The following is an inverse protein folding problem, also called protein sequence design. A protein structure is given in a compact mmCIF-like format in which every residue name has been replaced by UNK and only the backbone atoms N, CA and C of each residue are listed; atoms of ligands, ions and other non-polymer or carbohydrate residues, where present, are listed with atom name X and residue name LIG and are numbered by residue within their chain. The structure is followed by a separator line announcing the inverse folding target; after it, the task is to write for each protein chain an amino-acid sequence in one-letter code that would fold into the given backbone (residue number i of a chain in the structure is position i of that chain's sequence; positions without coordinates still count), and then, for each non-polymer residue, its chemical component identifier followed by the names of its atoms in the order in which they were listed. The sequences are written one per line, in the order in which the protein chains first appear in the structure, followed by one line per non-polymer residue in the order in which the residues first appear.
data_IF_029587418040
#
_entry.id   IF_029587418040
#
_cell.length_a   1.000
_cell.length_b   1.000
_cell.length_c   1.000
_cell.angle_alpha   90.00
_cell.angle_beta   90.00
_cell.angle_gamma   90.00
#
_symmetry.space_group_name_H-M   'P 1'
#
loop_
_entity.id
_entity.type
_entity.pdbx_description
1 polymer ?
#
# COMPACT_ATOMS: atom_id res chain seq x y z
N UNK A 1 -25.14 60.46 -2.19
CA UNK A 1 -25.45 58.83 -1.27
C UNK A 1 -24.76 58.29 -2.81
N UNK A 2 -23.52 57.76 -2.18
CA UNK A 2 -22.74 56.63 -3.57
C UNK A 2 -23.31 55.58 -2.97
N UNK A 3 -23.22 54.48 -4.41
CA UNK A 3 -23.22 52.93 -4.21
C UNK A 3 -21.99 52.52 -4.18
N UNK A 4 -21.46 52.07 -3.18
CA UNK A 4 -20.05 51.36 -2.89
C UNK A 4 -19.80 50.20 -3.95
N UNK A 5 -18.67 50.12 -4.30
CA UNK A 5 -18.18 49.07 -4.95
C UNK A 5 -17.73 47.92 -3.71
N UNK A 6 -18.30 46.88 -3.47
CA UNK A 6 -17.08 45.60 -3.18
C UNK A 6 -17.02 44.72 -4.24
N UNK A 7 -15.87 45.40 -4.90
CA UNK A 7 -15.39 44.05 -5.02
C UNK A 7 -14.18 43.29 -3.94
N UNK A 8 -14.63 42.15 -3.56
CA UNK A 8 -14.02 41.22 -2.42
C UNK A 8 -13.33 40.22 -3.53
N UNK A 9 -11.72 39.68 -2.89
CA UNK A 9 -11.52 39.36 -3.41
C UNK A 9 -11.47 37.95 -2.56
N UNK A 10 -11.93 36.64 -3.00
CA UNK A 10 -12.15 35.63 -2.56
C UNK A 10 -10.36 34.54 -2.51
N UNK A 11 -9.52 35.27 -1.27
CA UNK A 11 -8.48 34.66 -0.87
C UNK A 11 -8.75 33.84 -0.04
N UNK A 12 -9.31 32.73 -0.02
CA UNK A 12 -9.78 31.31 0.32
C UNK A 12 -8.67 30.67 0.52
N UNK A 13 -7.84 31.00 2.05
CA UNK A 13 -6.67 30.02 2.62
C UNK A 13 -5.74 28.78 2.47
N UNK A 14 -4.58 29.07 1.93
CA UNK A 14 -3.41 28.68 1.87
C UNK A 14 -3.90 27.72 3.06
N UNK A 15 -4.36 26.82 3.28
CA UNK A 15 -4.07 25.76 4.90
C UNK A 15 -4.69 24.48 4.70
N UNK A 16 -4.30 23.89 3.38
CA UNK A 16 -4.15 22.00 3.56
C UNK A 16 -3.24 21.84 2.55
N UNK A 17 -2.11 22.00 3.00
CA UNK A 17 -1.00 21.22 2.48
C UNK A 17 0.22 21.11 3.67
N UNK A 18 -0.90 20.15 4.70
CA UNK A 18 0.37 19.97 5.94
C UNK A 18 -0.08 17.91 5.91
N UNK A 19 0.70 17.37 5.71
CA UNK A 19 0.57 15.73 6.10
C UNK A 19 -0.24 15.10 5.69
N UNK A 20 -0.07 14.70 4.57
CA UNK A 20 0.07 13.54 3.63
C UNK A 20 1.36 12.87 3.67
N UNK A 21 1.52 12.29 4.76
CA UNK A 21 2.27 11.21 5.22
C UNK A 21 1.31 10.03 4.16
N UNK A 22 2.40 9.51 3.36
CA UNK A 22 1.79 8.15 2.22
C UNK A 22 1.75 7.18 3.53
N UNK A 23 0.31 6.82 4.29
CA UNK A 23 -0.22 5.86 4.73
C UNK A 23 -0.13 4.65 3.48
N UNK A 24 0.19 4.03 4.04
CA UNK A 24 0.22 2.78 3.36
C UNK A 24 -1.11 1.86 2.96
N UNK A 25 -1.70 0.86 2.44
CA UNK A 25 -3.06 0.33 1.88
C UNK A 25 -3.38 0.26 3.67
N UNK A 26 -4.42 0.43 4.02
CA UNK A 26 -5.83 0.06 4.83
C UNK A 26 -6.01 -0.85 4.87
N UNK A 27 -6.44 -1.78 5.73
CA UNK A 27 -7.09 -2.77 6.26
C UNK A 27 -8.43 -2.65 5.68
N UNK A 28 -9.17 -3.21 4.61
CA UNK A 28 -10.46 -3.14 4.53
C UNK A 28 -10.95 -4.31 4.99
N UNK A 29 -11.66 -3.98 6.60
CA UNK A 29 -11.82 -4.89 7.47
C UNK A 29 -13.84 -4.89 7.43
N UNK A 30 -13.96 -6.20 7.87
CA UNK A 30 -16.24 -6.22 8.06
C UNK A 30 -16.09 -7.15 9.37
N UNK A 31 -17.39 -6.46 9.78
CA UNK A 31 -17.32 -7.89 11.27
C UNK A 31 -17.90 -9.35 10.87
N UNK A 32 -16.86 -9.98 10.81
CA UNK A 32 -16.71 -11.17 10.36
C UNK A 32 -16.84 -12.26 11.46
N UNK A 33 -17.89 -13.52 11.79
CA UNK A 33 -17.96 -14.62 12.64
C UNK A 33 -16.79 -15.61 12.14
N UNK A 34 -16.03 -16.12 12.92
CA UNK A 34 -15.39 -17.50 12.53
C UNK A 34 -15.20 -18.38 13.71
N UNK A 35 -15.21 -19.72 12.59
CA UNK A 35 -15.21 -20.63 14.14
C UNK A 35 -13.53 -21.08 14.14
N UNK A 36 -13.14 -21.33 15.61
CA UNK A 36 -12.32 -21.44 16.22
C UNK A 36 -11.90 -23.51 15.96
N UNK A 37 -10.88 -23.27 16.24
CA UNK A 37 -10.08 -24.99 16.48
C UNK A 37 -10.93 -25.64 17.61
N UNK A 38 -11.06 -24.75 18.55
CA UNK A 38 -12.02 -25.22 20.22
C UNK A 38 -13.59 -25.43 19.87
N UNK A 39 -13.89 -25.32 18.68
CA UNK A 39 -15.34 -25.38 18.25
C UNK A 39 -16.20 -24.14 18.68
N UNK A 40 -15.28 -23.00 19.49
CA UNK A 40 -16.24 -21.53 19.59
C UNK A 40 -16.05 -20.81 18.52
N UNK A 41 -17.02 -19.71 18.39
CA UNK A 41 -17.35 -18.57 17.53
C UNK A 41 -17.20 -17.38 17.82
N UNK A 42 -16.16 -16.79 17.14
CA UNK A 42 -15.55 -15.01 17.36
C UNK A 42 -15.94 -14.26 16.07
N UNK A 43 -16.17 -12.80 16.40
CA UNK A 43 -16.59 -11.85 15.54
C UNK A 43 -15.24 -11.03 15.62
N UNK A 44 -14.63 -10.91 14.42
CA UNK A 44 -13.21 -10.18 14.41
C UNK A 44 -13.38 -9.34 12.74
N UNK A 45 -12.93 -8.01 13.25
CA UNK A 45 -12.65 -7.56 12.34
C UNK A 45 -11.08 -7.00 11.90
N UNK A 46 -10.47 -7.12 10.58
CA UNK A 46 -9.26 -6.76 10.50
C UNK A 46 -9.21 -5.37 10.69
N UNK A 47 -7.80 -4.66 11.12
CA UNK A 47 -7.47 -3.44 10.91
C UNK A 47 -6.07 -3.17 10.49
N UNK A 48 -5.73 -1.88 10.54
CA UNK A 48 -3.91 -1.72 10.66
C UNK A 48 -3.72 -1.26 9.06
N UNK A 49 -2.55 -1.26 8.75
CA UNK A 49 -1.90 -0.34 7.48
C UNK A 49 -0.93 -1.60 7.41
N UNK A 50 0.34 -1.06 6.09
CA UNK A 50 1.52 -1.56 6.09
C UNK A 50 2.50 -2.17 6.72
N UNK A 51 2.34 -1.45 7.80
CA UNK A 51 3.30 -1.28 9.18
C UNK A 51 3.16 -2.08 10.37
N UNK A 52 1.83 -2.65 10.24
CA UNK A 52 0.88 -2.57 11.67
C UNK A 52 -0.58 -3.35 11.13
N UNK A 53 -0.85 -4.94 10.84
CA UNK A 53 -2.21 -5.26 10.89
C UNK A 53 -2.56 -6.02 11.82
N UNK A 54 -3.59 -6.33 12.00
CA UNK A 54 -4.10 -6.79 13.16
C UNK A 54 -6.15 -7.12 13.25
N UNK A 55 -6.19 -8.07 14.21
CA UNK A 55 -7.80 -8.35 14.17
C UNK A 55 -8.15 -7.71 15.39
N UNK A 56 -9.53 -6.48 15.61
CA UNK A 56 -9.75 -6.72 16.83
C UNK A 56 -11.56 -7.03 16.99
N UNK A 57 -11.83 -7.38 18.34
CA UNK A 57 -13.23 -8.17 18.82
C UNK A 57 -14.23 -6.89 18.30
N UNK A 58 -15.45 -7.17 18.74
CA UNK A 58 -16.68 -5.84 19.48
C UNK A 58 -16.66 -5.25 20.38
N UNK A 59 -15.75 -5.43 21.28
CA UNK A 59 -15.29 -4.47 22.50
C UNK A 59 -13.86 -4.26 22.05
N UNK A 60 -13.50 -3.87 20.97
CA UNK A 60 -11.89 -3.70 20.61
C UNK A 60 -10.69 -4.52 21.72
N UNK A 61 -10.62 -5.31 21.06
CA UNK A 61 -9.74 -6.12 22.30
C UNK A 61 -8.46 -6.83 21.14
N UNK A 62 -7.27 -6.01 20.67
CA UNK A 62 -6.57 -6.67 19.59
C UNK A 62 -5.40 -8.01 19.81
N UNK A 63 -5.84 -8.77 18.74
CA UNK A 63 -5.87 -10.02 17.79
C UNK A 63 -4.77 -10.14 17.09
N UNK A 64 -3.78 -11.15 17.02
CA UNK A 64 -3.20 -12.08 15.92
C UNK A 64 -3.61 -13.24 15.30
N UNK A 65 -4.12 -13.46 14.03
CA UNK A 65 -4.50 -14.80 13.42
C UNK A 65 -3.16 -15.86 13.67
N UNK A 66 -3.26 -17.11 14.01
CA UNK A 66 -2.69 -17.98 14.22
C UNK A 66 -2.16 -18.90 13.10
N UNK A 67 -1.47 -19.29 12.30
CA UNK A 67 -1.63 -20.69 11.37
C UNK A 67 -2.44 -21.58 11.09
N UNK A 68 -2.69 -21.70 12.15
CA UNK A 68 -3.84 -23.07 12.35
C UNK A 68 -4.97 -22.36 12.05
N UNK A 69 -5.02 -20.87 12.05
CA UNK A 69 -6.80 -20.29 11.84
C UNK A 69 -7.29 -19.66 13.08
N UNK A 70 -7.18 -20.09 14.18
CA UNK A 70 -7.60 -19.40 15.37
C UNK A 70 -6.91 -17.63 15.80
N UNK A 71 -7.79 -17.34 16.64
CA UNK A 71 -7.19 -15.99 17.54
C UNK A 71 -6.73 -15.96 17.91
N UNK A 72 -5.69 -15.36 18.68
CA UNK A 72 -4.94 -15.36 19.35
C UNK A 72 -4.52 -13.39 20.25
N UNK A 73 -5.00 -13.45 21.15
CA UNK A 73 -4.54 -12.57 22.12
C UNK A 73 -3.32 -11.79 21.76
N UNK A 74 -3.25 -10.63 20.92
CA UNK A 74 -1.90 -9.72 21.12
C UNK A 74 -1.53 -8.80 22.21
N UNK A 75 -0.10 -9.69 22.20
CA UNK A 75 0.69 -9.18 23.41
C UNK A 75 2.14 -8.07 22.79
N UNK A 76 1.89 -6.91 23.86
CA UNK A 76 3.29 -6.03 23.44
C UNK A 76 4.04 -6.27 24.70
N UNK A 77 5.27 -6.51 24.38
CA UNK A 77 6.85 -6.01 24.76
C UNK A 77 7.39 -5.15 24.22
N UNK A 78 7.58 -3.37 24.96
CA UNK A 78 8.05 -2.25 24.42
C UNK A 78 7.64 -2.24 23.06
N UNK A 79 8.63 -2.21 22.03
CA UNK A 79 8.08 -2.15 20.77
C UNK A 79 7.45 -3.11 19.95
N UNK A 80 8.26 -4.78 20.14
CA UNK A 80 7.23 -5.35 19.84
C UNK A 80 6.21 -6.24 19.81
N UNK A 81 5.63 -6.56 18.81
CA UNK A 81 4.16 -7.13 19.13
C UNK A 81 4.50 -8.87 18.78
N UNK A 82 4.00 -9.57 19.74
CA UNK A 82 3.63 -10.73 19.62
C UNK A 82 2.45 -11.85 19.86
N UNK A 83 2.61 -12.61 19.15
CA UNK A 83 0.88 -14.07 19.78
C UNK A 83 0.79 -14.04 21.24
N UNK A 84 0.30 -14.09 21.59
CA UNK A 84 0.05 -14.18 23.67
C UNK A 84 0.05 -16.11 23.14
N UNK A 85 -0.20 -16.96 22.10
CA UNK A 85 -0.28 -18.33 22.48
C UNK A 85 -1.59 -18.44 23.18
N UNK A 86 -2.62 -17.22 23.54
CA UNK A 86 -4.24 -17.87 23.96
C UNK A 86 -5.64 -17.45 23.02
N UNK A 87 -6.39 -18.38 22.85
CA UNK A 87 -7.09 -18.55 21.93
C UNK A 87 -8.42 -17.60 22.62
N UNK A 88 -8.66 -16.83 21.80
CA UNK A 88 -9.43 -15.61 21.99
C UNK A 88 -10.72 -16.13 22.01
N UNK A 89 -11.77 -15.43 22.74
CA UNK A 89 -13.12 -15.74 22.95
C UNK A 89 -13.89 -14.48 23.14
N UNK A 90 -14.99 -14.44 22.42
CA UNK A 90 -16.47 -13.28 22.79
C UNK A 90 -16.41 -12.82 24.06
N UNK A 91 -16.27 -11.57 24.14
CA UNK A 91 -16.09 -10.96 26.03
C UNK A 91 -17.00 -11.86 26.80
N UNK A 92 -18.27 -12.58 26.65
CA UNK A 92 -18.65 -13.04 27.63
C UNK A 92 -18.33 -14.84 27.96
N UNK A 93 -17.69 -15.12 27.08
CA UNK A 93 -16.95 -16.73 27.26
C UNK A 93 -15.80 -16.62 27.65
N UNK A 94 -14.63 -15.22 27.88
CA UNK A 94 -13.53 -15.01 28.73
C UNK A 94 -13.68 -15.60 29.87
N UNK A 95 -12.24 -16.60 29.81
CA UNK A 95 -11.66 -16.98 31.05
C UNK A 95 -11.22 -16.13 31.86
N UNK A 96 -10.74 -15.94 33.44
CA UNK A 96 -9.79 -14.57 34.22
C UNK A 96 -8.60 -14.64 33.48
N UNK A 97 -8.05 -15.69 32.62
CA UNK A 97 -6.36 -15.32 32.23
C UNK A 97 -6.99 -14.78 30.51
N UNK A 98 -8.39 -14.89 29.93
CA UNK A 98 -8.37 -14.05 28.82
C UNK A 98 -8.39 -12.55 29.19
N UNK A 99 -9.30 -12.26 30.00
CA UNK A 99 -9.53 -11.27 30.69
C UNK A 99 -8.20 -10.35 31.42
N UNK A 100 -7.39 -10.49 31.57
CA UNK A 100 -5.90 -10.38 31.98
C UNK A 100 -5.07 -10.18 30.34
N UNK A 101 -4.93 -10.56 29.61
CA UNK A 101 -5.00 -9.80 28.15
C UNK A 101 -5.46 -9.07 27.51
N UNK A 102 -6.82 -9.29 27.61
CA UNK A 102 -7.51 -7.93 27.18
C UNK A 102 -7.49 -6.50 27.93
N UNK A 103 -7.22 -6.89 29.14
CA UNK A 103 -7.08 -5.37 29.87
C UNK A 103 -5.56 -5.05 29.39
N UNK A 104 -4.92 -5.92 29.17
CA UNK A 104 -3.46 -5.11 29.09
C UNK A 104 -2.61 -4.27 28.11
N UNK A 105 -3.81 -4.43 26.90
CA UNK A 105 -4.07 -3.47 25.91
C UNK A 105 -4.47 -2.39 25.80
N UNK A 106 -5.26 -2.10 26.91
CA UNK A 106 -5.74 -0.71 27.38
C UNK A 106 -4.79 -0.35 27.41
N UNK A 107 -3.90 -1.08 28.45
CA UNK A 107 -2.75 -0.16 29.37
C UNK A 107 -1.51 0.55 27.95
N UNK A 108 -1.44 0.08 26.90
CA UNK A 108 -0.61 0.29 26.13
C UNK A 108 -0.80 1.64 25.09
N UNK A 109 -2.09 1.76 25.11
CA UNK A 109 -2.55 3.63 24.35
C UNK A 109 -1.93 4.18 25.15
N UNK A 110 -1.51 4.40 26.85
CA UNK A 110 -0.89 5.26 27.76
C UNK A 110 0.45 5.12 27.51
N UNK A 111 1.66 4.26 26.61
CA UNK A 111 2.89 4.08 27.05
C UNK A 111 3.35 4.78 25.35
N UNK A 112 2.33 4.95 24.43
CA UNK A 112 2.69 5.66 23.36
C UNK A 112 2.77 7.13 23.37
N UNK A 113 2.48 7.73 24.53
CA UNK A 113 2.94 9.20 24.73
C UNK A 113 4.40 9.80 25.15
N UNK A 114 5.16 8.51 25.41
CA UNK A 114 6.49 8.78 25.64
C UNK A 114 7.47 8.22 25.08
N UNK A 115 7.58 8.82 23.68
CA UNK A 115 8.58 8.51 22.92
C UNK A 115 9.88 9.67 22.67
N UNK A 116 10.88 9.45 22.71
CA UNK A 116 12.08 10.63 22.86
C UNK A 116 12.19 11.25 21.47
N UNK A 117 12.07 12.77 21.14
CA UNK A 117 12.36 13.51 20.13
C UNK A 117 13.87 13.49 19.52
N UNK A 118 14.76 12.74 19.65
CA UNK A 118 15.90 13.04 18.85
C UNK A 118 16.09 12.55 17.78
N UNK A 119 15.82 11.12 17.38
CA UNK A 119 15.96 11.06 15.69
C UNK A 119 15.29 11.58 14.94
N UNK A 120 13.68 12.14 15.18
CA UNK A 120 13.29 12.99 14.57
C UNK A 120 14.00 14.31 13.68
N UNK A 121 15.14 14.73 14.47
CA UNK A 121 15.72 15.81 13.63
C UNK A 121 16.82 15.83 12.70
N UNK A 122 17.37 14.57 12.76
CA UNK A 122 18.27 14.23 11.49
C UNK A 122 17.13 13.94 10.19
N UNK A 123 16.87 13.05 10.51
CA UNK A 123 15.73 12.74 9.51
C UNK A 123 14.87 14.00 8.79
N UNK A 124 14.22 15.30 9.71
CA UNK A 124 14.19 16.33 9.53
C UNK A 124 14.50 16.99 8.08
N UNK A 125 16.69 17.33 8.70
CA UNK A 125 16.97 17.64 7.83
C UNK A 125 17.42 17.14 6.14
N UNK A 126 17.20 15.79 6.46
CA UNK A 126 17.34 15.34 5.28
C UNK A 126 15.71 15.06 4.20
N UNK A 127 14.73 15.38 4.99
CA UNK A 127 13.34 15.38 4.43
C UNK A 127 13.42 16.73 3.52
N UNK A 128 13.78 17.73 4.12
CA UNK A 128 13.99 19.36 3.51
C UNK A 128 14.56 19.74 2.46
N UNK A 129 15.31 18.73 2.14
CA UNK A 129 16.56 18.66 1.09
C UNK A 129 15.68 17.98 0.15
N UNK A 130 15.11 17.00 0.37
CA UNK A 130 14.30 15.91 -0.54
C UNK A 130 13.29 16.61 -0.98
N UNK A 131 12.52 17.15 -0.27
CA UNK A 131 11.14 18.18 -0.78
C UNK A 131 11.50 19.45 -1.29
N UNK A 132 12.80 19.86 -1.37
CA UNK A 132 12.63 20.95 -1.93
C UNK A 132 13.36 20.53 -3.68
N UNK A 133 14.10 19.72 -4.15
CA UNK A 133 13.90 18.97 -4.87
C UNK A 133 12.42 18.20 -5.51
N UNK A 134 11.80 17.37 -4.83
CA UNK A 134 10.79 17.32 -5.08
C UNK A 134 9.09 18.13 -5.35
N UNK A 135 9.42 19.05 -4.60
CA UNK A 135 8.43 19.98 -4.98
C UNK A 135 9.13 21.51 -6.40
N UNK A 136 10.10 21.09 -6.88
CA UNK A 136 10.89 21.69 -7.96
C UNK A 136 10.54 20.49 -9.46
N UNK A 137 10.42 19.47 -8.93
CA UNK A 137 9.84 18.44 -9.86
C UNK A 137 8.84 18.91 -10.62
N UNK A 138 7.61 18.59 -8.92
CA UNK A 138 5.93 18.52 -8.58
C UNK A 138 5.68 19.84 -9.56
N UNK A 139 6.50 21.13 -10.02
CA UNK A 139 5.95 22.43 -10.24
C UNK A 139 6.89 22.66 -11.20
N UNK A 140 7.58 22.09 -12.39
CA UNK A 140 8.21 22.71 -13.06
C UNK A 140 7.22 22.58 -14.28
N UNK A 141 5.91 22.21 -14.50
CA UNK A 141 5.33 22.06 -15.79
C UNK A 141 5.81 21.37 -16.36
N UNK A 142 6.79 20.22 -16.71
CA UNK A 142 7.02 19.12 -17.24
C UNK A 142 5.92 17.96 -17.62
N UNK A 143 5.96 17.31 -18.40
CA UNK A 143 5.21 15.91 -18.66
C UNK A 143 5.96 15.42 -17.96
N UNK A 144 5.37 14.09 -17.02
CA UNK A 144 6.31 13.11 -16.42
C UNK A 144 5.38 12.11 -17.26
N UNK A 145 6.38 11.11 -16.99
CA UNK A 145 5.83 9.39 -17.16
C UNK A 145 6.29 8.59 -16.24
N UNK A 146 5.20 7.50 -15.25
CA UNK A 146 5.10 6.60 -14.83
C UNK A 146 5.50 5.61 -15.53
N UNK A 147 6.07 4.53 -14.85
CA UNK A 147 5.83 3.09 -15.26
C UNK A 147 4.93 2.52 -14.68
N UNK A 148 4.07 1.83 -15.06
CA UNK A 148 3.06 0.69 -14.54
C UNK A 148 3.42 -1.13 -15.82
N UNK A 149 3.41 -1.93 -14.37
CA UNK A 149 3.72 -3.40 -15.05
C UNK A 149 3.17 -4.14 -14.44
N UNK A 150 1.66 -4.63 -15.72
CA UNK A 150 0.88 -5.65 -15.12
C UNK A 150 1.52 -6.80 -15.03
N UNK A 151 1.78 -7.45 -13.71
CA UNK A 151 2.38 -8.25 -13.70
C UNK A 151 1.52 -9.85 -13.47
N UNK A 152 1.45 -11.09 -14.08
CA UNK A 152 0.50 -12.35 -14.08
C UNK A 152 1.41 -12.98 -12.99
N UNK A 153 0.98 -13.86 -11.85
CA UNK A 153 1.34 -15.14 -11.51
C UNK A 153 1.62 -16.33 -12.22
N UNK A 154 2.16 -17.15 -12.15
CA UNK A 154 2.20 -18.31 -12.45
C UNK A 154 1.08 -19.12 -12.42
N UNK A 155 -0.35 -19.07 -11.78
CA UNK A 155 -1.04 -19.55 -11.23
C UNK A 155 -2.79 -19.25 -11.32
N UNK A 156 -2.06 -17.49 -11.61
CA UNK A 156 -3.51 -16.16 -11.51
C UNK A 156 -3.09 -15.28 -12.78
N UNK A 157 -4.09 -15.15 -13.18
CA UNK A 157 -4.13 -13.86 -14.12
C UNK A 157 -5.08 -12.91 -14.01
N UNK A 158 -5.24 -11.62 -14.91
CA UNK A 158 -5.99 -11.24 -14.86
C UNK A 158 -7.86 -11.10 -15.28
N UNK A 159 -8.47 -10.79 -14.47
CA UNK A 159 -10.31 -11.05 -15.06
C UNK A 159 -10.28 -10.06 -15.78
N UNK A 160 -9.96 -9.03 -16.40
CA UNK A 160 -9.73 -7.75 -17.37
C UNK A 160 -9.12 -8.63 -18.59
N UNK A 161 -9.51 -7.46 -19.63
CA UNK A 161 -8.92 -7.00 -20.94
C UNK A 161 -7.33 -6.41 -20.24
N UNK A 162 -6.83 -6.52 -19.16
CA UNK A 162 -5.55 -5.49 -18.71
C UNK A 162 -5.14 -4.57 -18.78
N UNK A 163 -4.52 -4.92 -19.84
CA UNK A 163 -3.73 -3.93 -20.74
C UNK A 163 -5.08 -2.68 -21.25
N UNK A 164 -5.70 -2.47 -22.17
CA UNK A 164 -6.61 -1.17 -22.57
C UNK A 164 -7.43 -0.98 -21.08
N UNK A 165 -7.57 -1.48 -20.09
CA UNK A 165 -8.87 -1.57 -19.13
C UNK A 165 -7.72 -0.81 -18.07
N UNK A 166 -6.35 -0.95 -18.29
CA UNK A 166 -5.73 -0.31 -17.07
C UNK A 166 -5.08 1.51 -17.76
N UNK A 167 -4.58 1.24 -18.66
CA UNK A 167 -4.32 2.32 -19.68
C UNK A 167 -5.34 3.47 -19.53
N UNK A 168 -6.74 3.00 -19.57
CA UNK A 168 -7.67 3.92 -19.69
C UNK A 168 -8.16 4.55 -18.25
N UNK A 169 -7.99 3.82 -17.20
CA UNK A 169 -7.97 3.98 -15.61
C UNK A 169 -7.05 5.04 -15.18
N UNK A 170 -6.32 4.52 -16.03
CA UNK A 170 -4.44 5.31 -15.34
C UNK A 170 -4.30 6.51 -16.66
N UNK A 171 -5.09 7.10 -17.64
CA UNK A 171 -4.91 8.04 -18.83
C UNK A 171 -5.77 8.58 -19.16
N UNK A 172 -7.02 7.66 -19.16
CA UNK A 172 -7.93 8.52 -20.32
C UNK A 172 -8.25 9.94 -19.38
N UNK A 173 -8.68 10.94 -20.49
CA UNK A 173 -8.81 12.16 -19.84
C UNK A 173 -10.17 11.96 -20.05
N UNK A 174 -10.94 12.69 -18.30
CA UNK A 174 -12.35 12.35 -18.04
C UNK A 174 -12.90 10.97 -18.41
N UNK A 175 -11.81 9.94 -17.89
CA UNK A 175 -12.19 8.95 -17.86
C UNK A 175 -13.87 8.54 -17.00
N UNK A 176 -14.49 7.54 -17.34
CA UNK A 176 -15.59 7.18 -16.72
C UNK A 176 -16.02 5.46 -16.71
N UNK A 177 -16.13 4.78 -15.95
CA UNK A 177 -16.02 3.65 -15.64
C UNK A 177 -16.96 2.52 -16.28
N UNK A 178 -17.86 3.38 -17.38
CA UNK A 178 -18.51 3.03 -18.42
C UNK A 178 -17.98 2.87 -19.70
N UNK A 179 -17.15 3.55 -20.06
CA UNK A 179 -16.04 2.93 -20.96
C UNK A 179 -15.44 1.73 -20.84
N UNK A 180 -15.49 0.90 -19.56
CA UNK A 180 -14.68 -0.39 -19.55
C UNK A 180 -15.83 -1.63 -19.44
N UNK A 181 -15.84 -2.44 -20.87
CA UNK A 181 -16.17 -3.91 -21.04
C UNK A 181 -16.44 -4.75 -19.81
N UNK A 182 -16.88 -4.64 -18.47
CA UNK A 182 -17.10 -5.39 -17.63
C UNK A 182 -17.55 -7.09 -18.09
N UNK A 183 -16.78 -7.56 -17.64
CA UNK A 183 -17.05 -9.57 -17.66
C UNK A 183 -18.13 -9.79 -16.56
N UNK A 184 -18.40 -11.33 -16.54
CA UNK A 184 -18.78 -12.04 -15.21
C UNK A 184 -18.61 -11.66 -14.06
N UNK A 185 -16.97 -12.26 -14.43
CA UNK A 185 -16.23 -12.04 -13.36
C UNK A 185 -15.14 -11.15 -13.03
N UNK A 186 -15.84 -9.75 -13.54
CA UNK A 186 -14.98 -8.26 -13.08
C UNK A 186 -15.67 -7.54 -13.35
N UNK A 187 -16.17 -6.13 -12.81
CA UNK A 187 -17.05 -5.08 -12.62
C UNK A 187 -16.24 -4.02 -12.38
N UNK A 188 -15.53 -2.79 -12.85
CA UNK A 188 -15.55 -1.50 -12.73
C UNK A 188 -16.70 -0.72 -12.51
N UNK A 189 -16.58 -0.25 -11.05
CA UNK A 189 -17.51 0.76 -11.12
C UNK A 189 -18.24 1.73 -12.16
N UNK A 190 -19.40 2.27 -12.84
CA UNK A 190 -19.56 2.93 -13.66
C UNK A 190 -19.60 4.37 -13.88
N UNK A 191 -19.50 5.39 -12.37
CA UNK A 191 -19.61 6.66 -11.98
C UNK A 191 -18.27 6.50 -11.23
N UNK A 192 -17.30 6.46 -11.99
CA UNK A 192 -16.05 6.71 -11.45
C UNK A 192 -15.53 8.50 -12.52
N UNK A 193 -15.29 9.29 -11.17
CA UNK A 193 -15.23 10.48 -11.71
C UNK A 193 -13.48 10.73 -12.64
N UNK A 194 -13.27 10.40 -13.68
CA UNK A 194 -11.44 10.73 -14.37
C UNK A 194 -10.92 9.07 -13.83
N UNK A 195 -10.15 9.21 -14.38
CA UNK A 195 -8.35 8.88 -14.22
C UNK A 195 -7.39 8.99 -12.98
N UNK A 196 -6.56 8.48 -12.91
CA UNK A 196 -4.88 8.73 -12.20
C UNK A 196 -4.77 10.26 -12.70
N UNK A 197 -4.71 10.47 -14.41
CA UNK A 197 -3.98 11.48 -14.45
C UNK A 197 -4.94 12.64 -14.33
N UNK A 198 -6.45 11.87 -14.77
CA UNK A 198 -7.07 13.50 -14.12
C UNK A 198 -7.22 14.31 -12.47
N UNK A 199 -7.12 12.85 -11.90
CA UNK A 199 -7.08 13.39 -10.16
C UNK A 199 -5.73 13.99 -10.06
N UNK A 200 -4.38 13.96 -10.60
CA UNK A 200 -3.26 14.52 -10.56
C UNK A 200 -2.95 15.96 -11.29
N UNK A 201 -3.85 16.27 -12.19
CA UNK A 201 -3.91 17.42 -12.75
C UNK A 201 -4.68 18.11 -11.94
N UNK A 202 -5.78 17.80 -11.57
CA UNK A 202 -6.96 18.49 -10.89
C UNK A 202 -6.74 19.04 -9.68
N UNK A 203 -5.78 17.79 -9.19
CA UNK A 203 -5.20 18.35 -7.61
C UNK A 203 -3.75 19.28 -7.25
N UNK A 204 -3.47 19.40 -8.88
CA UNK A 204 -1.70 20.30 -9.01
C UNK A 204 -2.72 21.48 -9.74
N UNK A 205 -3.68 21.93 -10.08
CA UNK A 205 -4.38 23.37 -10.93
C UNK A 205 -3.68 23.47 -11.94
N UNK A 206 -3.51 21.87 -12.82
CA UNK A 206 -2.42 21.29 -14.10
C UNK A 206 -1.44 21.56 -14.30
N UNK A 207 -0.90 22.28 -13.19
CA UNK A 207 1.11 21.92 -13.10
C UNK A 207 1.58 20.89 -12.72
N UNK A 208 0.99 19.17 -12.40
CA UNK A 208 1.36 18.43 -12.86
C UNK A 208 1.18 17.21 -13.80
N UNK A 209 1.23 17.09 -14.69
CA UNK A 209 0.96 16.46 -16.37
C UNK A 209 1.65 15.34 -15.91
N UNK A 210 0.92 13.89 -15.50
CA UNK A 210 1.81 12.76 -15.42
C UNK A 210 0.72 11.56 -16.60
N UNK A 211 1.90 11.02 -17.37
CA UNK A 211 1.10 9.89 -18.23
C UNK A 211 1.84 8.71 -17.39
N UNK A 212 1.00 7.55 -17.89
CA UNK A 212 1.32 6.05 -17.26
C UNK A 212 1.48 5.37 -18.76
N UNK A 213 3.47 4.98 -18.73
CA UNK A 213 3.46 3.75 -19.41
C UNK A 213 2.84 2.46 -19.29
N UNK A 214 1.86 1.99 -19.13
CA UNK A 214 1.66 0.61 -19.10
C UNK A 214 1.96 -0.66 -19.95
N UNK A 215 2.43 -1.71 -19.24
CA UNK A 215 3.25 -2.68 -19.89
C UNK A 215 2.40 -4.03 -19.39
N UNK A 216 2.12 -5.04 -20.34
CA UNK A 216 2.04 -6.05 -20.15
C UNK A 216 0.42 -6.22 -20.38
N UNK A 217 0.40 -7.78 -20.00
CA UNK A 217 0.34 -8.56 -18.80
C UNK A 217 2.09 -9.40 -18.85
N UNK A 218 2.54 -9.15 -18.11
CA UNK A 218 3.83 -9.59 -18.19
C UNK A 218 3.88 -11.57 -16.97
N UNK A 219 4.52 -12.63 -17.17
CA UNK A 219 4.01 -13.82 -16.83
C UNK A 219 5.53 -13.76 -15.63
N UNK A 220 5.23 -13.80 -14.66
CA UNK A 220 6.08 -13.79 -13.06
C UNK A 220 6.12 -15.52 -13.40
N UNK A 221 7.36 -16.14 -12.39
CA UNK A 221 7.74 -17.49 -12.90
C UNK A 221 7.47 -18.10 -11.59
N UNK A 222 6.88 -17.91 -10.65
CA UNK A 222 6.57 -18.34 -9.47
C UNK A 222 4.88 -18.09 -9.49
N UNK A 223 4.25 -18.55 -8.33
CA UNK A 223 3.21 -18.71 -8.06
C UNK A 223 2.75 -17.78 -6.99
N UNK A 224 1.51 -16.85 -6.62
CA UNK A 224 1.47 -15.62 -5.97
C UNK A 224 1.68 -16.23 -4.06
N UNK A 225 1.74 -17.15 -3.58
CA UNK A 225 2.34 -17.72 -2.94
C UNK A 225 3.47 -17.51 -2.24
N UNK A 226 4.73 -18.01 -3.54
CA UNK A 226 5.66 -17.02 -2.93
C UNK A 226 5.77 -15.92 -3.23
N UNK A 227 5.35 -14.81 -3.82
CA UNK A 227 5.84 -13.52 -3.67
C UNK A 227 5.42 -13.26 -2.39
N UNK A 228 4.13 -13.00 -2.32
CA UNK A 228 3.47 -12.94 -0.88
C UNK A 228 3.95 -13.66 0.54
N UNK A 229 5.00 -14.67 0.66
CA UNK A 229 5.08 -15.20 1.75
C UNK A 229 5.95 -14.42 2.91
N UNK A 230 5.46 -14.71 3.85
CA UNK A 230 5.82 -13.81 5.24
C UNK A 230 7.04 -14.98 5.86
N UNK A 231 7.78 -14.29 6.45
CA UNK A 231 9.00 -15.00 7.57
C UNK A 231 8.25 -15.54 8.43
N UNK A 232 8.82 -16.75 8.41
CA UNK A 232 8.49 -17.76 10.35
C UNK A 232 9.81 -16.95 11.30
N UNK A 233 10.41 -16.30 10.66
CA UNK A 233 11.69 -16.48 12.12
C UNK A 233 11.37 -14.80 12.76
N UNK A 234 11.09 -14.67 14.03
CA UNK A 234 10.93 -13.19 14.28
C UNK A 234 12.01 -12.29 14.64
N UNK A 235 13.26 -13.21 14.10
CA UNK A 235 14.29 -12.03 14.21
C UNK A 235 14.52 -11.22 12.33
N UNK A 236 14.20 -11.45 11.52
CA UNK A 236 14.43 -11.18 10.38
C UNK A 236 13.79 -9.98 10.23
N UNK A 237 14.70 -9.08 9.94
CA UNK A 237 14.68 -7.43 9.43
C UNK A 237 13.29 -7.37 8.28
N UNK A 238 12.90 -7.85 7.47
CA UNK A 238 11.50 -7.98 7.06
C UNK A 238 11.02 -9.64 7.36
N UNK A 239 9.68 -9.22 8.15
CA UNK A 239 8.99 -10.30 8.55
C UNK A 239 7.84 -10.95 7.33
N UNK A 240 7.81 -10.03 6.53
CA UNK A 240 6.17 -9.67 6.03
C UNK A 240 6.28 -9.69 4.34
N UNK A 241 6.01 -10.59 3.46
CA UNK A 241 6.46 -10.21 2.34
C UNK A 241 7.66 -10.32 1.28
N UNK A 242 8.25 -11.00 1.86
CA UNK A 242 10.07 -11.38 1.65
C UNK A 242 10.80 -11.53 0.34
N UNK A 243 9.62 -12.21 -0.73
CA UNK A 243 9.89 -12.02 -1.84
C UNK A 243 9.08 -11.08 -3.16
N UNK A 244 8.84 -9.92 -2.46
CA UNK A 244 8.16 -9.05 -3.26
C UNK A 244 9.48 -8.24 -4.23
N UNK A 245 10.80 -8.42 -3.55
CA UNK A 245 11.31 -7.99 -4.37
C UNK A 245 11.72 -8.64 -6.28
N UNK A 246 11.82 -10.15 -5.68
CA UNK A 246 11.50 -11.19 -7.02
C UNK A 246 10.53 -10.62 -7.81
N UNK A 247 9.31 -10.64 -7.42
CA UNK A 247 8.29 -9.74 -8.33
C UNK A 247 8.64 -8.36 -9.04
N UNK A 248 9.07 -7.69 -8.29
CA UNK A 248 9.43 -6.04 -8.75
C UNK A 248 10.55 -6.92 -9.81
N UNK A 249 11.43 -7.31 -9.53
CA UNK A 249 12.54 -7.24 -10.02
C UNK A 249 12.58 -7.99 -11.74
N UNK A 250 11.53 -9.33 -11.44
CA UNK A 250 11.02 -10.05 -12.37
C UNK A 250 9.99 -9.33 -13.47
N UNK A 251 9.09 -8.60 -13.06
CA UNK A 251 8.73 -7.56 -13.97
C UNK A 251 9.42 -6.59 -14.67
N UNK A 252 10.32 -6.31 -13.89
CA UNK A 252 11.37 -4.80 -14.55
C UNK A 252 12.09 -5.60 -15.99
N UNK A 253 12.39 -6.74 -15.49
CA UNK A 253 13.04 -7.43 -16.51
C UNK A 253 12.30 -7.75 -17.53
N UNK A 254 11.06 -7.83 -17.04
CA UNK A 254 10.05 -8.60 -18.48
C UNK A 254 9.76 -7.28 -19.27
N UNK A 255 9.98 -6.11 -18.66
CA UNK A 255 10.04 -4.57 -19.29
C UNK A 255 11.06 -4.32 -20.33
N UNK A 256 12.20 -4.59 -19.86
CA UNK A 256 13.61 -4.55 -20.47
C UNK A 256 13.07 -4.35 -22.25
N UNK A 257 13.73 -3.65 -23.06
CA UNK A 257 13.82 -3.35 -24.34
C UNK A 257 12.32 -3.21 -24.56
N UNK A 258 11.26 -2.90 -23.83
CA UNK A 258 9.63 -2.37 -24.12
C UNK A 258 10.51 -0.79 -23.91
N UNK A 259 10.70 -0.46 -22.97
CA UNK A 259 10.57 0.71 -22.68
C UNK A 259 11.93 1.28 -22.48
N UNK A 260 12.40 2.43 -22.26
CA UNK A 260 13.50 3.55 -21.57
C UNK A 260 13.29 3.89 -20.41
N UNK A 261 14.33 3.33 -19.85
CA UNK A 261 13.98 3.39 -18.18
C UNK A 261 14.37 5.17 -17.48
N UNK A 262 15.30 5.06 -18.58
CA UNK A 262 15.96 6.73 -17.66
C UNK A 262 14.44 7.62 -18.41
N UNK A 263 13.27 7.18 -19.01
CA UNK A 263 12.20 7.85 -19.00
C UNK A 263 11.75 8.19 -17.61
N UNK A 264 11.71 7.34 -17.17
CA UNK A 264 11.09 7.91 -15.33
C UNK A 264 12.30 8.06 -14.35
N UNK A 265 13.65 8.59 -14.73
CA UNK A 265 14.39 9.76 -14.05
C UNK A 265 14.00 11.24 -14.15
N UNK A 266 12.72 11.90 -13.11
CA UNK A 266 12.69 13.02 -13.33
C UNK A 266 13.18 14.14 -12.91
N UNK A 267 14.47 13.67 -11.90
CA UNK A 267 15.45 14.29 -11.45
C UNK A 267 16.67 14.72 -12.05
N UNK A 268 16.74 13.23 -13.28
CA UNK A 268 18.67 13.38 -13.42
C UNK A 268 19.21 12.83 -12.55
N UNK A 269 19.45 11.75 -11.97
CA UNK A 269 20.15 11.62 -10.63
C UNK A 269 20.55 10.03 -10.71
N UNK A 270 20.11 9.32 -12.01
CA UNK A 270 20.05 8.17 -12.81
C UNK A 270 19.41 6.68 -11.68
N UNK A 271 18.43 7.34 -11.05
CA UNK A 271 17.33 6.83 -10.58
C UNK A 271 15.93 6.48 -10.92
N UNK A 272 14.97 6.22 -11.24
CA UNK A 272 13.58 5.71 -11.90
C UNK A 272 13.09 6.02 -10.47
N UNK A 273 12.79 7.11 -10.20
CA UNK A 273 11.73 7.66 -8.97
C UNK A 273 10.39 6.40 -9.02
N UNK A 274 9.50 6.24 -9.69
CA UNK A 274 9.22 4.74 -9.14
C UNK A 274 8.49 3.70 -10.33
N UNK A 275 8.47 2.98 -9.96
CA UNK A 275 7.66 1.63 -10.83
C UNK A 275 6.62 1.07 -10.13
N UNK A 276 5.45 1.11 -10.45
CA UNK A 276 4.37 0.33 -10.39
C UNK A 276 3.89 -0.78 -10.35
N UNK A 277 4.11 -2.03 -9.78
CA UNK A 277 3.37 -3.51 -10.07
C UNK A 277 2.29 -3.30 -9.82
N UNK A 278 1.02 -3.82 -10.94
CA UNK A 278 -0.29 -4.14 -10.78
C UNK A 278 -0.28 -5.12 -10.74
N UNK A 279 -0.42 -6.24 -9.72
CA UNK A 279 -0.18 -7.88 -9.89
C UNK A 279 -2.07 -8.54 -10.09
N UNK A 280 -1.95 -9.40 -10.92
CA UNK A 280 -3.18 -10.11 -10.83
C UNK A 280 -3.75 -10.41 -9.60
N UNK A 281 -4.97 -10.73 -9.28
CA UNK A 281 -5.77 -11.06 -8.23
C UNK A 281 -5.81 -10.44 -7.48
N UNK A 282 -6.50 -10.62 -5.72
CA UNK A 282 -6.43 -9.73 -4.72
C UNK A 282 -5.39 -9.66 -3.67
N UNK A 283 -5.20 -8.60 -2.80
CA UNK A 283 -4.39 -8.58 -2.08
C UNK A 283 -4.37 -8.97 -0.65
N UNK A 284 -3.68 -8.53 -0.15
CA UNK A 284 -4.15 -9.62 1.42
C UNK A 284 -5.10 -8.58 2.56
N UNK A 285 -4.87 -7.36 2.48
CA UNK A 285 -5.61 -6.21 2.49
C UNK A 285 -6.99 -6.19 2.98
N UNK A 286 -7.26 -7.43 1.98
CA UNK A 286 -9.26 -7.76 2.25
C UNK A 286 -9.47 -8.93 2.90
N UNK A 287 -10.34 -8.20 4.53
CA UNK A 287 -10.30 -9.56 5.48
C UNK A 287 -11.17 -11.00 4.30
N UNK A 288 -10.52 -11.82 4.98
CA UNK A 288 -11.07 -13.07 4.56
C UNK A 288 -9.93 -13.97 3.32
N UNK A 289 -9.14 -13.22 2.56
CA UNK A 289 -7.84 -13.59 1.93
C UNK A 289 -7.05 -14.07 3.10
N UNK A 290 -6.02 -14.93 2.16
CA UNK A 290 -5.18 -15.60 2.73
C UNK A 290 -3.88 -14.70 3.06
N UNK A 291 -3.28 -15.20 4.39
CA UNK A 291 -2.15 -14.33 4.75
C UNK A 291 -0.90 -13.99 3.95
N UNK A 292 -0.77 -15.43 2.91
CA UNK A 292 0.64 -15.43 2.05
C UNK A 292 -0.18 -14.11 0.80
N UNK A 293 -1.23 -13.84 0.38
CA UNK A 293 -1.33 -12.82 -0.61
C UNK A 293 -0.78 -11.72 -0.34
N UNK A 294 -0.45 -10.75 -1.43
CA UNK A 294 0.69 -9.63 -1.08
C UNK A 294 -0.01 -8.46 -0.75
N UNK A 295 0.47 -7.85 0.81
CA UNK A 295 -0.11 -6.87 0.89
C UNK A 295 -0.06 -5.57 0.20
N UNK A 296 -0.58 -5.07 -0.70
CA UNK A 296 0.07 -3.75 -1.15
C UNK A 296 0.26 -2.66 -0.26
N UNK A 297 1.89 -1.56 -1.29
CA UNK A 297 2.39 -1.18 -0.07
C UNK A 297 3.47 -0.54 -1.24
N UNK A 298 4.13 0.78 -0.80
CA UNK A 298 5.20 0.91 -1.36
C UNK A 298 6.55 0.99 -0.06
N UNK A 299 7.43 0.89 -0.78
CA UNK A 299 9.03 0.12 -0.58
C UNK A 299 9.85 0.51 -1.17
N UNK A 300 11.18 0.49 -0.27
CA UNK A 300 12.82 0.55 -1.33
C UNK A 300 13.27 -0.84 -0.93
N UNK A 301 13.62 -1.01 -2.47
CA UNK A 301 14.58 -2.41 -2.74
C UNK A 301 15.53 -2.48 -1.58
N UNK A 302 16.16 -1.26 -1.65
CA UNK A 302 17.42 -1.47 -0.59
C UNK A 302 16.76 -1.78 1.15
N UNK A 303 15.90 -2.12 1.22
CA UNK A 303 15.33 -2.34 2.64
C UNK A 303 15.34 -4.17 2.39
N UNK A 304 15.31 -4.55 1.02
CA UNK A 304 15.85 -6.09 1.13
C UNK A 304 17.33 -6.39 1.13
N UNK A 305 17.65 -7.44 1.98
CA UNK A 305 18.98 -7.61 1.58
C UNK A 305 19.80 -8.15 0.57
N UNK A 306 18.86 -8.34 -0.46
CA UNK A 306 18.84 -9.16 -1.75
C UNK A 306 19.83 -8.01 -2.79
N UNK A 307 19.02 -7.00 -2.17
CA UNK A 307 19.35 -5.71 -3.55
C UNK A 307 19.62 -4.50 -2.70
N UNK A 308 20.86 -4.31 -1.82
CA UNK A 308 20.77 -3.39 -0.27
C UNK A 308 21.24 -2.05 -1.00
N UNK A 309 21.55 -1.69 -2.58
CA UNK A 309 21.95 -0.59 -3.13
C UNK A 309 20.69 -0.21 -4.45
N UNK A 310 19.70 -1.10 -4.27
CA UNK A 310 18.66 -1.31 -5.07
C UNK A 310 18.40 -1.92 -6.26
N UNK A 311 17.71 -2.21 -7.74
CA UNK A 311 18.23 -2.93 -8.65
C UNK A 311 18.32 -2.15 -9.51
N UNK A 312 19.64 -1.94 -10.37
CA UNK A 312 20.41 -1.92 -12.00
C UNK A 312 19.60 -2.29 -12.91
N UNK A 313 19.10 -1.62 -14.09
CA UNK A 313 18.55 -2.21 -15.19
C UNK A 313 18.55 -1.04 -16.23
N UNK A 314 19.37 -1.20 -17.40
CA UNK A 314 19.75 -0.42 -18.63
C UNK A 314 20.22 0.56 -18.29
N UNK A 315 20.95 0.74 -17.17
CA UNK A 315 21.56 1.88 -16.31
C UNK A 315 21.56 3.00 -15.76
N UNK A 316 19.87 2.61 -14.94
CA UNK A 316 19.02 3.30 -14.53
C UNK A 316 18.90 1.80 -12.84
N UNK A 317 19.30 2.69 -11.41
CA UNK A 317 19.02 2.39 -10.60
C UNK A 317 17.25 2.59 -10.54
N UNK A 318 16.61 1.38 -9.68
CA UNK A 318 15.27 0.89 -9.36
C UNK A 318 15.45 0.88 -8.02
N UNK A 319 14.96 1.87 -7.09
CA UNK A 319 15.14 1.45 -5.93
C UNK A 319 13.33 1.49 -5.12
N UNK A 320 13.16 3.05 -5.50
CA UNK A 320 11.23 2.67 -4.94
C UNK A 320 10.25 2.55 -5.94
N UNK A 321 9.65 1.13 -5.64
CA UNK A 321 8.61 0.51 -6.03
C UNK A 321 7.15 0.83 -5.28
N UNK A 322 6.04 0.77 -6.14
CA UNK A 322 4.82 0.48 -5.33
C UNK A 322 3.92 -0.96 -6.24
N UNK A 323 3.20 -1.67 -4.96
CA UNK A 323 2.52 -3.07 -5.68
C UNK A 323 1.42 -2.41 -5.06
N UNK A 324 0.22 -3.12 -6.36
CA UNK A 324 -0.98 -2.88 -5.96
C UNK A 324 -2.09 -4.44 -6.35
N UNK A 325 -3.06 -4.77 -6.12
CA UNK A 325 -3.69 -5.90 -7.13
C UNK A 325 -4.64 -5.54 -7.35
N UNK A 326 -5.18 -6.47 -8.34
CA UNK A 326 -6.36 -6.32 -9.71
C UNK A 326 -7.99 -5.91 -8.99
#
# INVERSE_FOLDING_TARGET
MLPMNFKLPFLISILLCATLSAHGSIAIGRWTTYTQSDGTTLQAKLCGDKGLHYYITRDSVPLLRAQNGDFHYLRASGYQISSSGVIAHEKQLRSTTEQGYASSLEALRNVSKRLPKSDMRRNARKQRFDSYKRRKVLSDNSRKRGLVILAEFKDIKFKLHALDSWTKILNEEGFNGSSIKNSSDFTVRRNVPGSVHDYFMDQSNGMFDITFDVIGPVGLSKPLYYYGQNSSNPSDEITDDINVCDMVTEACNAAKGKVNFADYDWDNDGEVDMVLILYAGQGEHYQGNPEYYIWPHEFALSGYPKYPDGYTIDGMRINTYACSPE
#
